data_IF_747545996217
#
_entry.id   IF_747545996217
#
_cell.length_a   1.000
_cell.length_b   1.000
_cell.length_c   1.000
_cell.angle_alpha   90.00
_cell.angle_beta   90.00
_cell.angle_gamma   90.00
#
_symmetry.space_group_name_H-M   'P 1'
#
loop_
_entity.id
_entity.type
_entity.pdbx_description
1 polymer ?
#
# COMPACT_ATOMS: atom_id res chain seq x y z
N UNK A 1 -6.06 -7.46 16.20
CA UNK A 1 -5.81 -6.59 14.57
C UNK A 1 -6.77 -5.63 15.00
N UNK A 2 -6.63 -4.12 14.86
CA UNK A 2 -7.67 -3.45 14.76
C UNK A 2 -8.28 -2.87 13.80
N UNK A 3 -9.65 -2.15 13.21
CA UNK A 3 -9.91 -0.75 12.53
C UNK A 3 -10.26 0.27 12.97
N UNK A 4 -9.26 1.18 12.01
CA UNK A 4 -9.18 2.46 12.40
C UNK A 4 -10.13 3.30 10.87
N UNK A 5 -10.82 4.04 11.72
CA UNK A 5 -11.28 5.28 10.42
C UNK A 5 -9.96 6.07 10.28
N UNK A 6 -9.60 6.79 8.81
CA UNK A 6 -7.94 7.39 8.53
C UNK A 6 -8.95 8.16 7.65
N UNK A 7 -7.62 9.54 7.16
CA UNK A 7 -7.56 10.60 6.18
C UNK A 7 -6.44 10.15 5.78
N UNK A 8 -6.88 10.02 4.38
CA UNK A 8 -5.50 9.99 3.62
C UNK A 8 -4.58 11.28 3.57
N UNK A 9 -3.67 11.67 3.76
CA UNK A 9 -2.51 12.66 3.66
C UNK A 9 -2.33 12.51 2.76
N UNK A 10 -1.22 11.54 2.26
CA UNK A 10 -0.55 11.59 0.77
C UNK A 10 0.00 9.93 1.06
N UNK A 11 -0.01 9.43 -0.60
CA UNK A 11 1.29 8.11 -0.75
C UNK A 11 2.11 8.78 -0.92
N UNK A 12 3.12 8.05 -0.43
CA UNK A 12 4.60 8.04 -0.56
C UNK A 12 5.22 7.55 -1.24
N UNK A 13 4.82 5.98 -1.37
CA UNK A 13 5.56 5.35 -2.75
C UNK A 13 4.22 4.49 -3.06
N UNK A 14 4.12 3.24 -4.01
CA UNK A 14 3.48 2.37 -3.84
C UNK A 14 2.99 1.40 -2.32
N UNK A 15 3.79 1.31 -1.92
CA UNK A 15 4.17 0.59 -0.44
C UNK A 15 3.72 1.43 0.86
N UNK A 16 3.89 2.87 0.55
CA UNK A 16 3.87 3.75 1.38
C UNK A 16 2.94 4.82 1.98
N UNK A 17 2.25 5.03 2.92
CA UNK A 17 0.60 6.07 2.68
C UNK A 17 1.09 6.90 4.14
N UNK A 18 0.82 8.46 3.94
CA UNK A 18 0.99 9.19 5.64
C UNK A 18 -0.35 9.37 5.58
N UNK A 19 -1.21 9.21 6.54
CA UNK A 19 -2.50 9.19 7.36
C UNK A 19 -2.95 9.91 8.73
N UNK A 20 -3.66 10.39 8.70
CA UNK A 20 -4.41 10.73 10.12
C UNK A 20 -5.21 9.84 10.64
N UNK A 21 -5.13 8.99 11.84
CA UNK A 21 -5.81 8.60 12.01
C UNK A 21 -6.89 8.46 13.61
N UNK A 22 -8.51 9.04 13.13
CA UNK A 22 -9.71 8.63 13.93
C UNK A 22 -9.18 7.91 14.88
N UNK A 23 -9.07 8.14 16.48
CA UNK A 23 -9.15 7.50 17.47
C UNK A 23 -10.33 7.60 18.08
N UNK A 24 -11.30 8.11 17.55
CA UNK A 24 -12.99 8.15 18.42
C UNK A 24 -12.49 9.55 19.46
N UNK A 25 -13.83 10.05 19.61
CA UNK A 25 -13.98 11.14 20.94
C UNK A 25 -13.29 12.36 20.24
N UNK A 26 -13.05 12.80 18.86
CA UNK A 26 -12.38 13.94 18.29
C UNK A 26 -11.05 14.20 18.81
N UNK A 27 -10.34 12.54 19.09
CA UNK A 27 -9.10 12.11 18.94
C UNK A 27 -8.12 11.98 17.89
N UNK A 28 -7.48 12.82 16.98
CA UNK A 28 -6.66 12.32 15.92
C UNK A 28 -5.44 11.86 16.59
N UNK A 29 -4.59 11.05 15.55
CA UNK A 29 -3.64 10.98 15.44
C UNK A 29 -2.83 11.26 14.31
N UNK A 30 -2.08 12.35 14.18
CA UNK A 30 -1.57 13.24 13.17
C UNK A 30 -0.86 12.38 12.43
N UNK A 31 -0.50 12.23 10.67
CA UNK A 31 0.70 12.02 10.09
C UNK A 31 1.41 10.85 11.12
N UNK A 32 0.25 9.76 10.51
CA UNK A 32 1.23 8.43 10.67
C UNK A 32 1.27 7.59 9.49
N UNK A 33 3.05 7.01 9.25
CA UNK A 33 3.27 6.68 8.11
C UNK A 33 2.79 5.54 8.47
N UNK A 34 2.23 4.68 7.39
CA UNK A 34 1.95 3.45 6.96
C UNK A 34 2.42 2.36 5.77
N UNK A 35 3.63 1.56 6.54
CA UNK A 35 3.71 1.01 5.62
C UNK A 35 2.66 -0.56 5.21
N UNK A 36 2.42 -0.70 4.11
CA UNK A 36 1.69 -1.61 3.61
C UNK A 36 1.82 -3.04 3.85
N UNK A 37 1.39 -3.80 4.52
CA UNK A 37 1.78 -5.15 5.36
C UNK A 37 1.25 -6.23 3.94
N UNK A 38 2.61 -7.30 4.07
CA UNK A 38 2.58 -8.06 3.04
C UNK A 38 2.89 -8.02 1.78
N UNK A 39 2.89 -6.45 1.39
CA UNK A 39 3.35 -6.61 -0.32
C UNK A 39 4.88 -5.29 -0.39
N UNK A 40 5.66 -6.00 -1.20
CA UNK A 40 6.59 -4.93 -1.98
C UNK A 40 6.50 -3.87 -3.10
N UNK A 41 6.54 -2.77 -3.58
CA UNK A 41 6.52 -2.15 -4.60
C UNK A 41 7.87 -1.81 -4.89
N UNK A 42 7.89 -1.91 -6.61
CA UNK A 42 9.14 -1.25 -7.10
C UNK A 42 9.38 0.49 -6.38
N UNK A 43 10.64 1.11 -6.13
CA UNK A 43 11.16 1.95 -5.60
C UNK A 43 10.26 2.89 -6.35
N UNK A 44 10.05 4.25 -5.94
CA UNK A 44 9.34 5.18 -6.86
C UNK A 44 10.73 6.38 -7.04
N UNK A 45 11.32 6.38 -6.00
CA UNK A 45 12.63 7.05 -6.14
C UNK A 45 13.87 6.98 -5.82
N UNK A 46 14.33 6.52 -7.06
CA UNK A 46 15.48 5.54 -7.46
C UNK A 46 16.68 6.36 -8.42
N UNK A 47 17.26 5.93 -8.50
CA UNK A 47 18.32 6.50 -9.67
C UNK A 47 18.00 5.94 -11.28
N UNK A 48 17.80 4.36 -10.73
CA UNK A 48 17.30 2.81 -11.59
C UNK A 48 15.98 3.36 -12.46
N UNK A 49 16.23 4.50 -13.86
CA UNK A 49 15.19 4.55 -14.16
C UNK A 49 14.28 3.94 -15.10
N UNK A 50 14.39 2.55 -15.04
CA UNK A 50 13.38 1.40 -15.37
C UNK A 50 12.65 1.37 -14.20
N UNK A 51 13.29 1.34 -13.43
CA UNK A 51 12.73 0.17 -11.89
C UNK A 51 11.92 1.68 -11.44
N UNK A 52 12.07 2.88 -11.89
CA UNK A 52 10.97 4.35 -11.69
C UNK A 52 9.99 4.35 -12.05
N UNK A 53 9.80 4.08 -13.29
CA UNK A 53 8.68 4.03 -14.44
C UNK A 53 7.62 2.62 -13.56
N UNK A 54 8.16 1.76 -12.54
CA UNK A 54 7.34 0.45 -12.11
C UNK A 54 6.42 1.20 -10.53
N UNK A 55 7.62 1.64 -9.94
CA UNK A 55 7.27 2.64 -8.59
C UNK A 55 6.51 3.67 -8.83
N UNK A 56 6.51 4.74 -9.95
CA UNK A 56 5.55 5.44 -10.30
C UNK A 56 4.20 5.22 -10.70
N UNK A 57 4.21 3.75 -11.29
CA UNK A 57 2.39 3.41 -11.65
C UNK A 57 2.14 2.88 -10.98
N UNK A 58 3.06 1.94 -9.50
CA UNK A 58 2.60 1.48 -8.35
C UNK A 58 1.51 2.63 -7.08
N UNK A 59 2.58 3.89 -7.27
CA UNK A 59 2.47 4.60 -6.21
C UNK A 59 0.94 5.27 -7.08
N UNK A 60 1.00 5.90 -8.51
CA UNK A 60 -0.32 6.13 -9.41
C UNK A 60 -1.68 4.99 -8.88
N UNK A 61 -1.48 3.96 -9.14
CA UNK A 61 -2.53 2.81 -8.45
C UNK A 61 -3.17 3.19 -7.23
N UNK A 62 -2.35 3.31 -6.17
CA UNK A 62 -2.62 3.69 -5.14
C UNK A 62 -3.05 4.92 -4.89
N UNK A 63 -2.93 5.82 -5.22
CA UNK A 63 -3.17 7.49 -5.04
C UNK A 63 -4.84 7.10 -5.78
N UNK A 64 -4.91 6.43 -7.10
CA UNK A 64 -6.59 6.02 -7.72
C UNK A 64 -7.48 5.81 -6.55
N UNK A 65 -6.97 4.78 -5.62
CA UNK A 65 -8.18 4.20 -4.88
C UNK A 65 -7.97 5.04 -3.73
N UNK A 66 -6.94 5.90 -3.22
CA UNK A 66 -6.87 6.28 -1.71
C UNK A 66 -6.48 7.85 -2.15
N UNK A 67 -7.25 8.79 -2.68
CA UNK A 67 -7.17 10.27 -3.14
C UNK A 67 -7.02 10.95 -1.53
N UNK A 68 -6.07 11.99 -1.93
CA UNK A 68 -5.41 12.81 -0.12
C UNK A 68 -6.88 13.25 0.15
N UNK A 69 -7.12 13.29 1.51
CA UNK A 69 -8.01 13.62 2.08
C UNK A 69 -9.50 12.91 1.88
N UNK A 70 -9.41 11.81 1.30
CA UNK A 70 -10.69 10.41 1.47
C UNK A 70 -10.36 10.12 2.62
N UNK A 71 -11.38 9.26 3.12
CA UNK A 71 -11.59 8.59 4.34
C UNK A 71 -11.54 7.24 3.91
N UNK A 72 -10.82 6.20 4.65
CA UNK A 72 -10.85 4.98 4.56
C UNK A 72 -10.54 3.83 5.96
N UNK A 73 -10.87 2.89 5.80
CA UNK A 73 -10.82 2.25 6.98
C UNK A 73 -9.23 1.58 6.67
N UNK A 74 -8.45 1.41 8.03
CA UNK A 74 -7.28 1.20 8.24
C UNK A 74 -7.28 -0.17 8.97
N UNK A 75 -6.65 -1.05 8.43
CA UNK A 75 -6.48 -2.29 9.21
C UNK A 75 -5.15 -2.73 10.33
N UNK A 76 -4.85 -2.52 11.29
CA UNK A 76 -3.41 -2.97 11.68
C UNK A 76 -3.02 -4.10 11.79
N UNK A 77 -2.01 -4.34 11.53
CA UNK A 77 -1.41 -5.70 12.13
C UNK A 77 -1.11 -5.73 13.21
N UNK A 78 -0.97 -6.85 14.51
CA UNK A 78 -0.42 -6.54 15.31
C UNK A 78 0.62 -7.48 15.64
N UNK A 79 1.55 -6.21 15.34
CA UNK A 79 3.17 -5.85 15.22
C UNK A 79 3.44 -4.90 15.87
N UNK A 80 5.10 -4.93 16.10
CA UNK A 80 5.36 -3.80 16.61
C UNK A 80 5.59 -2.50 15.72
N UNK A 81 5.81 -1.53 15.67
CA UNK A 81 6.19 0.00 14.89
C UNK A 81 7.43 -1.16 14.20
N UNK A 82 7.50 -0.91 12.86
CA UNK A 82 8.58 -1.30 12.29
C UNK A 82 9.72 -0.53 12.16
N UNK A 83 10.82 -1.12 12.49
CA UNK A 83 11.69 -0.23 12.61
C UNK A 83 12.43 0.82 12.24
N UNK A 84 11.80 1.40 11.45
CA UNK A 84 11.56 3.40 11.14
C UNK A 84 10.64 4.00 11.43
N UNK A 85 9.56 3.75 12.55
CA UNK A 85 8.59 3.93 13.69
C UNK A 85 7.23 4.27 12.67
N UNK A 86 7.04 3.34 11.70
CA UNK A 86 5.75 2.99 11.10
C UNK A 86 5.15 2.20 11.00
N UNK A 87 3.96 2.64 11.26
CA UNK A 87 2.85 1.31 11.11
C UNK A 87 2.19 0.01 10.35
N UNK A 88 2.40 -0.88 10.40
CA UNK A 88 1.91 -1.94 9.51
C UNK A 88 0.43 -2.43 9.38
N UNK A 89 -0.35 -2.09 8.27
CA UNK A 89 -1.40 -2.35 8.05
C UNK A 89 -2.09 -2.46 6.64
N UNK A 90 -2.85 -2.60 6.40
CA UNK A 90 -3.72 -2.90 4.96
C UNK A 90 -5.24 -1.95 5.37
N UNK A 91 -5.33 -1.18 3.87
CA UNK A 91 -6.51 -0.58 3.61
C UNK A 91 -7.67 -1.11 3.24
N UNK A 92 -8.94 -1.33 3.63
CA UNK A 92 -9.77 -2.21 3.10
C UNK A 92 -10.73 -1.33 1.80
N UNK A 93 -10.95 -1.81 1.05
CA UNK A 93 -11.15 -1.74 -0.26
C UNK A 93 -12.52 -3.02 -0.33
N UNK A 94 -13.26 -2.21 -1.42
CA UNK A 94 -14.44 -3.20 -2.39
C UNK A 94 -14.26 -3.10 -3.89
N UNK A 95 -14.40 -4.19 -3.97
CA UNK A 95 -14.32 -4.69 -5.22
C UNK A 95 -15.83 -5.33 -5.69
N UNK A 96 -15.74 -5.49 -7.58
CA UNK A 96 -17.01 -5.97 -8.11
C UNK A 96 -16.74 -7.21 -8.59
N UNK A 97 -17.55 -8.30 -7.88
CA UNK A 97 -17.42 -9.48 -8.93
C UNK A 97 -18.81 -9.78 -9.16
N UNK A 98 -19.31 -10.11 -10.27
CA UNK A 98 -20.66 -10.49 -10.92
C UNK A 98 -21.58 -9.58 -10.56
N UNK A 99 -21.16 -8.38 -9.76
CA UNK A 99 -22.35 -7.45 -9.75
C UNK A 99 -22.58 -7.61 -8.29
N UNK A 100 -21.52 -8.51 -7.72
CA UNK A 100 -21.87 -8.03 -6.13
C UNK A 100 -20.41 -7.54 -5.16
N UNK A 101 -20.58 -6.65 -4.31
CA UNK A 101 -19.48 -6.01 -3.60
C UNK A 101 -18.63 -7.20 -3.12
N UNK A 102 -17.18 -7.13 -2.96
CA UNK A 102 -16.60 -7.98 -2.51
C UNK A 102 -15.31 -6.93 -1.40
N UNK A 103 -15.02 -7.56 -0.21
CA UNK A 103 -14.20 -6.93 0.20
C UNK A 103 -12.83 -7.40 -0.35
N UNK A 104 -11.93 -6.13 -0.20
CA UNK A 104 -10.64 -6.52 -0.69
C UNK A 104 -10.00 -5.66 0.24
N UNK A 105 -8.80 -5.85 0.24
CA UNK A 105 -7.35 -4.69 0.43
C UNK A 105 -6.39 -3.92 -1.31
N UNK A 106 -6.47 -2.90 -0.35
CA UNK A 106 -5.02 -1.96 -1.05
C UNK A 106 -3.97 -3.12 -1.47
N UNK A 107 -3.88 -3.38 -0.36
CA UNK A 107 -2.39 -4.64 -0.59
C UNK A 107 -2.31 -5.56 -1.55
N UNK A 108 -3.52 -6.38 -1.02
CA UNK A 108 -3.93 -7.67 -2.03
C UNK A 108 -4.10 -7.39 -3.77
N UNK A 109 -4.79 -6.09 -4.03
CA UNK A 109 -4.82 -5.63 -5.27
C UNK A 109 -3.88 -5.24 -5.78
N UNK A 110 -2.85 -4.56 -5.12
CA UNK A 110 -1.26 -4.71 -5.95
C UNK A 110 -0.59 -5.59 -5.92
N UNK A 111 -1.07 -6.74 -5.52
CA UNK A 111 0.05 -7.83 -5.75
C UNK A 111 -0.81 -8.43 -7.29
N UNK A 112 -2.45 -8.93 -6.80
CA UNK A 112 -3.12 -9.31 -8.44
C UNK A 112 -2.93 -8.35 -9.46
N UNK A 113 -2.85 -7.21 -9.45
CA UNK A 113 -2.71 -6.16 -10.47
C UNK A 113 -1.20 -6.40 -10.75
N UNK A 114 -0.85 -7.20 -10.42
CA UNK A 114 0.98 -6.78 -10.57
C UNK A 114 1.92 -5.55 -10.16
N UNK A 115 1.19 -4.57 -9.90
CA UNK A 115 2.40 -3.76 -9.59
C UNK A 115 3.22 -4.04 -8.35
N UNK A 116 2.95 -4.66 -7.20
CA UNK A 116 3.89 -5.43 -5.91
C UNK A 116 3.88 -6.55 -6.38
N UNK A 117 4.64 -6.77 -5.38
CA UNK A 117 5.32 -8.56 -4.95
C UNK A 117 4.58 -8.53 -3.65
N UNK A 118 4.46 -10.17 -3.37
CA UNK A 118 4.18 -10.41 -2.08
C UNK A 118 5.23 -10.14 -1.02
N UNK A 119 5.21 -10.17 -0.06
CA UNK A 119 6.54 -9.65 0.43
C UNK A 119 6.34 -10.10 2.37
N UNK A 120 7.21 -11.64 2.85
CA UNK A 120 7.15 -11.74 4.33
C UNK A 120 8.49 -11.88 4.81
N UNK A 121 9.66 -11.06 4.15
CA UNK A 121 10.79 -11.43 4.54
C UNK A 121 11.62 -12.30 3.41
N UNK A 122 11.19 -12.52 2.76
CA UNK A 122 12.25 -12.90 1.23
C UNK A 122 13.40 -12.24 1.43
N UNK A 123 14.39 -13.29 0.59
CA UNK A 123 15.44 -12.45 0.20
C UNK A 123 15.09 -11.66 -1.24
N UNK A 124 15.89 -10.30 -1.00
CA UNK A 124 16.22 -9.68 -2.16
C UNK A 124 16.45 -9.70 -3.50
N UNK A 125 16.81 -10.94 -3.45
CA UNK A 125 16.84 -11.70 -5.09
C UNK A 125 15.49 -12.16 -5.06
N UNK A 126 14.70 -12.85 -4.46
CA UNK A 126 13.60 -13.52 -5.05
C UNK A 126 12.49 -12.39 -5.03
N UNK A 127 12.47 -11.14 -4.54
CA UNK A 127 11.51 -10.44 -4.63
C UNK A 127 11.77 -9.68 -6.28
N UNK A 128 13.21 -9.45 -6.67
CA UNK A 128 13.51 -8.99 -7.59
C UNK A 128 13.30 -9.39 -8.72
N UNK A 129 13.11 -10.75 -8.74
CA UNK A 129 12.95 -11.81 -9.81
C UNK A 129 11.19 -11.99 -10.57
N UNK A 130 10.77 -11.70 -9.00
CA UNK A 130 9.16 -11.49 -9.10
C UNK A 130 8.74 -10.16 -9.87
N UNK A 131 9.21 -8.67 -8.85
CA UNK A 131 9.12 -7.50 -9.86
C UNK A 131 10.01 -7.75 -11.11
N UNK A 132 10.62 -7.77 -11.73
CA UNK A 132 11.01 -8.00 -13.15
C UNK A 132 10.18 -9.07 -14.25
N UNK A 133 9.29 -10.36 -13.26
CA UNK A 133 7.95 -10.96 -13.87
C UNK A 133 7.26 -9.72 -14.56
N UNK A 134 6.59 -9.14 -13.23
CA UNK A 134 5.50 -8.20 -13.73
C UNK A 134 5.77 -7.25 -14.50
N UNK A 135 7.44 -6.70 -14.80
CA UNK A 135 6.98 -5.56 -16.01
C UNK A 135 6.38 -6.10 -17.09
N UNK A 136 6.33 -7.03 -17.14
CA UNK A 136 5.89 -8.05 -18.70
C UNK A 136 4.29 -7.82 -18.91
N UNK A 137 3.79 -7.70 -17.55
CA UNK A 137 2.23 -6.77 -17.72
C UNK A 137 1.69 -5.78 -17.41
N UNK A 138 2.76 -4.60 -16.93
CA UNK A 138 2.31 -3.42 -16.79
C UNK A 138 2.90 -2.58 -17.89
N UNK A 139 1.89 -2.23 -18.59
CA UNK A 139 2.46 -1.51 -19.42
C UNK A 139 2.48 0.41 -18.65
N UNK A 140 3.89 1.05 -18.59
CA UNK A 140 4.38 2.47 -18.43
C UNK A 140 5.20 3.09 -19.44
#
# INVERSE_FOLDING_TARGET
MYEYSCRIVRVVDGDTVDIDIDLGFDVWLKKQRIRLYGVDTPESRTRDLEEKKYGLAAKKFVENHLPVDSKQTLRTKLDDRGKFGRILGEFVLTTQWEGKDIPTTINEQLVRQRYGVKYFGQSKDDIEAEHLKNREWIDV
#
